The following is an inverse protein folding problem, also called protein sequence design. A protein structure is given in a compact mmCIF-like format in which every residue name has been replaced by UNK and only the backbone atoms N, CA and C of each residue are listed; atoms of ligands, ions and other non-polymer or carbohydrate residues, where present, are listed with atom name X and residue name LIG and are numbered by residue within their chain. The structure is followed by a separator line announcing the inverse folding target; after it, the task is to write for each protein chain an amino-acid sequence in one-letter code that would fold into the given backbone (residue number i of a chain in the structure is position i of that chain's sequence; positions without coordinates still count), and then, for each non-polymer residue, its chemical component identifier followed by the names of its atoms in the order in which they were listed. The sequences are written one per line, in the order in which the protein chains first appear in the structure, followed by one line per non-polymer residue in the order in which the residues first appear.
data_IF_899872573576
#
_entry.id   IF_899872573576
#
_cell.length_a   1.000
_cell.length_b   1.000
_cell.length_c   1.000
_cell.angle_alpha   90.00
_cell.angle_beta   90.00
_cell.angle_gamma   90.00
#
_symmetry.space_group_name_H-M   'P 1'
#
loop_
_entity.id
_entity.type
_entity.pdbx_description
1 polymer ?
#
# COMPACT_ATOMS: atom_id res chain seq x y z
N UNK A 1 1.66 -13.38 22.71
CA UNK A 1 2.70 -12.57 22.54
C UNK A 1 2.71 -12.91 20.59
N UNK A 2 2.34 -14.48 20.10
CA UNK A 2 1.70 -15.08 18.58
C UNK A 2 1.69 -13.32 17.59
N UNK A 3 0.15 -12.90 18.50
CA UNK A 3 -0.71 -11.82 17.57
C UNK A 3 0.16 -10.73 17.09
N UNK A 4 0.66 -10.31 18.66
CA UNK A 4 1.90 -8.73 18.17
C UNK A 4 2.73 -8.75 17.25
N UNK A 5 3.35 -10.23 16.99
CA UNK A 5 4.20 -10.35 15.78
C UNK A 5 3.39 -10.80 14.23
N UNK A 6 2.58 -11.54 14.64
CA UNK A 6 1.86 -11.33 12.78
C UNK A 6 1.71 -9.97 12.88
N UNK A 7 0.72 -9.07 14.07
CA UNK A 7 0.87 -7.44 13.43
C UNK A 7 2.18 -6.68 12.89
N UNK A 8 2.93 -6.88 13.78
CA UNK A 8 4.19 -6.42 13.30
C UNK A 8 4.41 -6.95 11.84
N UNK A 9 4.26 -7.60 11.34
CA UNK A 9 4.32 -8.75 10.03
C UNK A 9 3.59 -7.97 9.27
N UNK A 10 2.58 -7.75 8.89
CA UNK A 10 1.13 -6.62 8.46
C UNK A 10 1.83 -5.55 8.34
N UNK A 11 2.51 -5.12 9.50
CA UNK A 11 2.67 -3.99 9.07
C UNK A 11 3.75 -3.65 8.32
N UNK A 12 4.84 -4.40 8.33
CA UNK A 12 6.13 -4.32 7.51
C UNK A 12 5.59 -4.85 5.78
N UNK A 13 4.91 -6.02 5.86
CA UNK A 13 4.44 -5.93 4.47
C UNK A 13 3.14 -4.79 3.83
N UNK A 14 2.43 -4.02 4.99
CA UNK A 14 2.15 -3.07 4.62
C UNK A 14 2.88 -1.82 3.93
N UNK A 15 4.27 -1.58 4.70
CA UNK A 15 5.57 -0.85 3.74
C UNK A 15 5.84 -1.29 2.98
N UNK A 16 6.09 -2.68 2.45
CA UNK A 16 6.58 -3.12 1.43
C UNK A 16 5.80 -2.97 0.67
N UNK A 17 4.19 -3.09 0.44
CA UNK A 17 3.38 -2.92 -1.10
C UNK A 17 3.65 -1.00 -0.86
N UNK A 18 3.62 -1.01 0.06
CA UNK A 18 3.95 1.18 0.16
C UNK A 18 5.31 1.23 -1.22
N UNK A 19 6.69 0.61 -0.89
CA UNK A 19 7.45 0.83 -1.67
C UNK A 19 7.03 0.55 -2.85
N UNK A 20 6.51 -0.52 -3.22
CA UNK A 20 6.33 -0.84 -4.68
C UNK A 20 5.20 -0.47 -5.41
N UNK A 21 4.79 0.67 -4.77
CA UNK A 21 3.51 1.58 -5.27
C UNK A 21 4.13 2.70 -5.63
N UNK A 22 5.07 3.09 -4.44
CA UNK A 22 6.16 4.05 -4.82
C UNK A 22 7.00 4.18 -5.92
N UNK A 23 7.59 2.94 -6.29
CA UNK A 23 8.44 2.51 -7.21
C UNK A 23 7.84 2.72 -8.54
N UNK A 24 5.98 2.08 -8.83
CA UNK A 24 5.70 1.80 -10.01
C UNK A 24 5.13 3.35 -9.93
N UNK A 25 4.87 4.30 -9.62
CA UNK A 25 4.60 5.52 -9.60
C UNK A 25 5.17 6.35 -9.78
N UNK A 26 6.72 6.34 -9.25
CA UNK A 26 7.98 6.86 -9.87
C UNK A 26 8.66 7.16 -10.97
N UNK A 27 8.76 5.46 -11.55
CA UNK A 27 8.89 4.83 -12.53
C UNK A 27 7.93 5.38 -13.72
N UNK A 28 6.61 5.80 -13.41
CA UNK A 28 5.69 5.88 -14.40
C UNK A 28 5.61 8.15 -14.35
N UNK A 29 5.50 8.51 -13.47
CA UNK A 29 5.31 9.94 -13.24
C UNK A 29 6.65 11.07 -13.06
N UNK A 30 7.84 10.18 -12.68
CA UNK A 30 8.60 11.34 -12.16
C UNK A 30 9.55 11.35 -13.55
N UNK A 31 9.62 10.65 -14.81
CA UNK A 31 10.53 10.58 -15.94
C UNK A 31 9.37 11.51 -17.25
N UNK A 32 8.35 11.22 -16.70
CA UNK A 32 7.01 12.17 -17.73
C UNK A 32 6.57 13.04 -17.14
N UNK A 33 6.61 13.83 -16.18
CA UNK A 33 6.21 15.09 -15.49
C UNK A 33 7.53 16.20 -15.71
N UNK A 34 8.97 15.49 -15.38
CA UNK A 34 9.43 16.09 -15.78
C UNK A 34 10.04 16.76 -17.03
N UNK A 35 9.92 15.72 -17.96
CA UNK A 35 10.37 15.63 -19.48
C UNK A 35 8.91 16.60 -20.20
N UNK A 36 7.88 16.40 -19.60
CA UNK A 36 6.97 17.13 -20.22
C UNK A 36 6.89 18.74 -19.39
N UNK A 37 7.39 19.11 -18.54
CA UNK A 37 7.86 19.89 -17.81
C UNK A 37 8.84 20.78 -18.54
N UNK A 38 9.43 19.98 -18.77
CA UNK A 38 10.86 20.40 -20.06
C UNK A 38 10.31 20.81 -21.21
N UNK A 39 9.29 20.05 -21.89
CA UNK A 39 9.10 20.65 -23.12
C UNK A 39 8.15 21.71 -22.92
N UNK A 40 7.06 21.85 -21.90
CA UNK A 40 6.25 23.29 -21.66
C UNK A 40 7.60 24.30 -21.62
N UNK A 41 8.27 24.22 -20.66
CA UNK A 41 9.52 25.12 -21.00
C UNK A 41 10.21 25.22 -22.48
N UNK A 42 9.75 25.00 -23.08
CA UNK A 42 10.47 25.02 -24.65
C UNK A 42 11.53 24.73 -25.13
N UNK A 43 12.04 23.57 -24.57
CA UNK A 43 13.33 22.57 -24.93
C UNK A 43 12.43 21.83 -26.12
N UNK A 44 13.60 21.90 -27.00
CA UNK A 44 13.31 20.93 -28.14
C UNK A 44 13.88 19.31 -28.34
N UNK A 45 13.57 18.21 -28.71
CA UNK A 45 14.39 17.08 -28.70
C UNK A 45 14.03 15.79 -27.69
N UNK A 46 13.23 16.35 -26.42
CA UNK A 46 12.47 15.43 -25.66
C UNK A 46 11.62 14.08 -26.02
N UNK A 47 11.48 14.45 -27.28
CA UNK A 47 9.89 13.29 -27.64
C UNK A 47 10.45 12.21 -28.05
N UNK A 48 11.89 12.01 -28.36
CA UNK A 48 12.37 10.23 -28.68
C UNK A 48 12.89 10.03 -27.11
N UNK A 49 13.45 10.72 -26.04
CA UNK A 49 13.38 10.38 -24.65
C UNK A 49 12.11 9.95 -23.72
N UNK A 50 10.99 10.86 -23.78
CA UNK A 50 9.55 10.11 -23.95
C UNK A 50 9.37 9.01 -24.39
N UNK A 51 9.12 8.45 -25.81
CA UNK A 51 9.06 7.36 -26.18
C UNK A 51 10.05 6.33 -25.54
N UNK A 52 11.64 6.41 -25.42
CA UNK A 52 12.33 5.57 -24.70
C UNK A 52 11.84 4.86 -23.73
N UNK A 53 11.65 5.83 -23.21
CA UNK A 53 10.98 5.43 -21.27
C UNK A 53 9.63 4.68 -21.30
N UNK A 54 8.63 4.72 -22.46
CA UNK A 54 7.72 4.25 -22.66
C UNK A 54 7.92 2.28 -22.91
N UNK A 55 9.25 2.41 -22.94
CA UNK A 55 9.54 0.95 -23.55
C UNK A 55 10.06 -0.02 -22.17
N UNK A 56 10.65 0.86 -21.17
CA UNK A 56 11.01 0.18 -19.83
C UNK A 56 9.94 -0.51 -18.76
N UNK A 57 8.75 0.00 -19.11
CA UNK A 57 7.23 -0.48 -18.53
C UNK A 57 7.46 -2.15 -18.84
N UNK A 58 8.43 -2.75 -19.06
CA UNK A 58 8.07 -4.69 -18.55
C UNK A 58 8.67 -4.60 -17.05
N UNK A 59 9.11 -3.63 -16.09
CA UNK A 59 9.27 -3.83 -15.04
C UNK A 59 8.03 -3.99 -14.31
N UNK A 60 6.94 -3.31 -14.51
CA UNK A 60 5.55 -3.07 -13.99
C UNK A 60 4.93 -4.31 -13.63
N UNK A 61 5.26 -5.46 -14.24
CA UNK A 61 4.49 -6.78 -14.13
C UNK A 61 4.87 -7.03 -12.73
N UNK A 62 6.16 -6.98 -12.27
CA UNK A 62 6.99 -7.38 -11.34
C UNK A 62 6.25 -6.57 -9.83
N UNK A 63 6.51 -5.46 -10.02
CA UNK A 63 5.25 -4.18 -8.76
C UNK A 63 3.92 -4.90 -8.68
N UNK A 64 3.35 -5.20 -10.03
CA UNK A 64 2.16 -5.26 -9.48
C UNK A 64 1.75 -6.80 -8.78
N UNK A 65 2.84 -8.14 -8.84
CA UNK A 65 2.62 -8.90 -8.36
C UNK A 65 3.26 -9.03 -7.09
N UNK A 66 4.14 -7.90 -7.09
CA UNK A 66 4.80 -7.49 -5.34
C UNK A 66 3.21 -7.07 -4.68
N UNK A 67 2.87 -6.27 -5.04
CA UNK A 67 1.44 -5.18 -4.49
C UNK A 67 0.65 -6.47 -4.22
N UNK A 68 0.63 -7.25 -4.97
CA UNK A 68 -0.77 -7.97 -4.74
C UNK A 68 -0.68 -8.87 -3.68
N UNK A 69 0.90 -9.77 -3.75
CA UNK A 69 1.23 -11.08 -2.67
C UNK A 69 1.15 -10.16 -1.30
N UNK A 70 1.96 -8.67 -1.05
CA UNK A 70 1.91 -8.03 -0.09
C UNK A 70 0.53 -7.53 0.86
N UNK A 71 -0.12 -7.49 0.05
CA UNK A 71 -1.91 -6.78 -0.14
C UNK A 71 -2.63 -8.34 0.73
N UNK A 72 -2.26 -9.43 0.28
CA UNK A 72 -2.69 -10.60 0.52
C UNK A 72 -2.34 -11.01 1.79
N UNK A 73 -0.85 -11.08 1.75
CA UNK A 73 -0.22 -11.40 3.42
C UNK A 73 -1.02 -10.37 4.02
N UNK A 74 -0.87 -9.45 3.70
CA UNK A 74 -1.21 -8.00 5.18
C UNK A 74 -2.77 -8.44 5.43
N UNK A 75 -3.83 -8.36 4.39
CA UNK A 75 -5.09 -8.97 4.93
C UNK A 75 -4.98 -10.80 5.67
N UNK A 76 -4.51 -11.58 5.31
CA UNK A 76 -4.59 -12.56 6.10
C UNK A 76 -3.75 -12.76 7.35
N UNK A 77 -2.93 -12.01 7.51
CA UNK A 77 -1.96 -11.74 9.02
C UNK A 77 -2.38 -10.71 9.29
N UNK A 78 -2.82 -9.43 9.14
CA UNK A 78 -3.55 -8.32 10.09
C UNK A 78 -5.25 -8.04 10.94
N UNK A 79 -6.08 -8.98 9.59
CA UNK A 79 -7.19 -9.00 10.05
C UNK A 79 -7.48 -9.85 11.04
N UNK A 80 -6.58 -11.33 11.42
CA UNK A 80 -7.20 -12.27 12.32
C UNK A 80 -6.47 -11.81 13.24
N UNK A 81 -5.33 -11.15 13.55
CA UNK A 81 -4.61 -10.89 14.83
C UNK A 81 -5.05 -9.25 15.48
N UNK A 82 -5.91 -8.10 14.35
CA UNK A 82 -6.46 -7.33 15.04
C UNK A 82 -7.82 -7.53 16.05
N UNK A 83 -8.57 -8.80 15.09
CA UNK A 83 -10.01 -9.37 15.67
C UNK A 83 -9.61 -9.96 17.27
N UNK A 84 -8.64 -10.72 17.62
CA UNK A 84 -7.69 -11.27 18.56
C UNK A 84 -7.78 -10.72 19.91
N UNK A 85 -6.77 -9.38 18.97
CA UNK A 85 -6.34 -8.26 19.96
C UNK A 85 -7.57 -7.66 20.83
N UNK A 86 -8.67 -7.04 19.80
CA UNK A 86 -10.08 -6.44 19.78
C UNK A 86 -10.98 -7.32 21.02
N UNK A 87 -10.96 -8.34 21.08
CA UNK A 87 -11.43 -9.41 21.80
C UNK A 87 -11.11 -9.61 23.17
N UNK A 88 -9.56 -9.86 22.81
CA UNK A 88 -9.27 -9.99 24.11
C UNK A 88 -8.91 -8.55 25.26
N UNK A 89 -8.91 -7.54 24.68
CA UNK A 89 -9.14 -6.11 25.04
C UNK A 89 -9.99 -5.21 25.02
N UNK A 90 -10.50 -4.08 24.03
CA UNK A 90 -11.28 -3.25 24.21
C UNK A 90 -12.88 -3.55 24.09
N UNK A 91 -12.85 -4.76 23.31
CA UNK A 91 -14.17 -5.42 22.95
C UNK A 91 -14.74 -6.02 23.99
N UNK A 92 -14.03 -7.07 24.83
CA UNK A 92 -14.21 -7.93 25.08
C UNK A 92 -14.46 -7.81 26.77
N UNK A 93 -14.61 -6.68 27.52
CA UNK A 93 -15.51 -5.79 28.43
C UNK A 93 -17.07 -5.50 28.34
N UNK A 94 -16.80 -5.46 27.03
CA UNK A 94 -18.41 -4.83 26.33
C UNK A 94 -19.40 -5.52 26.04
N UNK A 95 -18.66 -6.70 25.28
CA UNK A 95 -19.74 -7.81 24.67
C UNK A 95 -19.20 -8.96 24.74
N UNK A 96 -20.01 -10.41 24.71
CA UNK A 96 -19.34 -11.74 24.81
C UNK A 96 -20.16 -12.37 23.85
N UNK A 97 -20.03 -13.43 23.64
CA UNK A 97 -20.19 -14.89 22.87
C UNK A 97 -20.41 -14.28 20.97
N UNK A 98 -20.69 -14.59 20.05
CA UNK A 98 -21.24 -14.65 18.67
C UNK A 98 -20.71 -13.14 18.31
N UNK A 99 -21.68 -12.07 19.05
CA UNK A 99 -21.75 -10.79 19.25
C UNK A 99 -20.31 -10.11 19.16
N UNK A 100 -19.55 -10.24 20.60
CA UNK A 100 -18.06 -9.82 20.95
C UNK A 100 -17.06 -10.28 18.98
N UNK A 101 -17.46 -11.06 18.61
CA UNK A 101 -16.62 -11.95 17.69
C UNK A 101 -16.87 -11.00 16.17
N UNK A 102 -18.58 -11.02 15.93
CA UNK A 102 -18.73 -10.24 14.85
C UNK A 102 -18.75 -8.71 14.64
N UNK A 103 -18.49 -8.04 16.11
CA UNK A 103 -18.15 -6.81 15.80
C UNK A 103 -16.72 -6.55 16.04
N UNK A 104 -15.68 -7.65 16.72
CA UNK A 104 -14.26 -7.30 16.28
C UNK A 104 -13.92 -7.54 15.15
N UNK A 105 -14.49 -8.74 14.33
CA UNK A 105 -14.01 -8.91 12.87
C UNK A 105 -14.40 -7.63 11.76
N UNK A 106 -16.02 -6.93 12.23
CA UNK A 106 -15.88 -5.80 11.67
C UNK A 106 -14.91 -4.66 11.46
N UNK A 107 -14.53 -4.50 13.06
CA UNK A 107 -13.83 -3.12 13.48
C UNK A 107 -12.71 -3.66 12.97
N UNK A 108 -12.26 -4.78 13.39
CA UNK A 108 -10.71 -5.77 12.14
C UNK A 108 -10.88 -4.97 10.78
N UNK A 109 -11.75 -5.65 9.97
CA UNK A 109 -11.50 -5.63 8.70
C UNK A 109 -11.84 -3.87 8.61
N UNK A 110 -12.42 -2.60 8.90
CA UNK A 110 -12.34 -1.68 8.93
C UNK A 110 -11.28 -0.81 9.01
N UNK A 111 -10.32 -0.86 10.11
CA UNK A 111 -8.82 -0.68 10.45
C UNK A 111 -7.97 -0.90 10.12
N UNK A 112 -7.75 -2.13 9.37
CA UNK A 112 -7.11 -3.35 8.39
C UNK A 112 -7.32 -2.76 7.11
N UNK A 113 -8.46 -2.32 6.57
CA UNK A 113 -8.34 -1.57 5.39
C UNK A 113 -8.74 -0.68 5.19
N UNK A 114 -8.23 0.54 5.92
CA UNK A 114 -7.75 1.67 6.17
C UNK A 114 -6.77 1.85 5.94
N UNK A 115 -6.08 1.03 7.46
CA UNK A 115 -4.36 1.18 7.36
C UNK A 115 -3.63 1.19 6.03
N UNK A 116 -3.99 -0.64 5.23
CA UNK A 116 -3.58 -0.92 4.00
C UNK A 116 -3.72 0.28 3.00
N UNK A 117 -4.75 0.40 2.82
CA UNK A 117 -5.15 1.44 1.77
C UNK A 117 -4.34 3.21 2.17
N UNK A 118 -4.27 3.66 3.23
CA UNK A 118 -3.74 4.81 3.59
C UNK A 118 -1.93 4.75 3.37
N UNK A 119 -1.77 3.69 4.47
CA UNK A 119 -0.23 3.42 4.28
C UNK A 119 0.52 2.47 2.99
N UNK A 120 -0.28 1.85 2.96
CA UNK A 120 0.14 0.91 1.52
C UNK A 120 -0.09 1.40 0.10
N UNK A 121 -0.73 2.10 -0.09
CA UNK A 121 -1.38 2.74 -1.41
C UNK A 121 -0.74 4.17 -1.35
N UNK A 122 -2.15 5.05 -0.82
CA UNK A 122 -2.22 6.51 -0.32
C UNK A 122 -0.91 7.70 -0.11
N UNK A 123 -0.03 7.30 0.69
CA UNK A 123 0.54 7.81 1.32
C UNK A 123 1.86 7.63 0.51
N UNK A 124 2.31 6.59 0.06
CA UNK A 124 3.38 6.68 -1.19
C UNK A 124 2.88 6.78 -2.87
N UNK A 125 1.52 6.63 -2.99
CA UNK A 125 1.14 7.76 -4.59
C UNK A 125 1.09 9.04 -4.38
N UNK A 126 1.11 9.69 -2.64
CA UNK A 126 1.55 11.55 -2.79
C UNK A 126 2.52 11.59 -2.56
N UNK A 127 3.29 10.70 -1.64
CA UNK A 127 4.62 11.48 -1.76
C UNK A 127 5.55 11.00 -2.89
N UNK A 128 5.12 9.98 -4.28
CA UNK A 128 5.71 9.73 -5.75
C UNK A 128 5.48 10.88 -6.45
N UNK A 129 4.28 11.73 -6.49
CA UNK A 129 3.52 12.70 -6.80
C UNK A 129 4.22 13.95 -5.98
N UNK A 130 4.61 14.30 -4.29
CA UNK A 130 5.16 15.45 -4.35
C UNK A 130 6.57 15.70 -4.32
N UNK A 131 7.44 14.40 -4.07
CA UNK A 131 9.11 14.94 -3.85
C UNK A 131 9.54 13.97 -5.53
N UNK A 132 9.51 15.20 -6.13
CA UNK A 132 10.22 14.68 -7.28
C UNK A 132 11.81 14.22 -6.72
#
# INVERSE_FOLDING_TARGET
MNEWLLLCLGVLLTIGTGLFVASEFSLINLERTELESRRTRGERGLSPTITALKRTSTHLSGAQLGITLTTLLTGFLAEPSLTVLLEAGLLGEWFTGPTLHAISLTVSLVIATLFSTLIGELVPKKLALTLP
#
